data_IF_039307686113
#
_entry.id   IF_039307686113
#
_cell.length_a   1.000
_cell.length_b   1.000
_cell.length_c   1.000
_cell.angle_alpha   90.00
_cell.angle_beta   90.00
_cell.angle_gamma   90.00
#
_symmetry.space_group_name_H-M   'P 1'
#
loop_
_entity.id
_entity.type
_entity.pdbx_description
1 polymer ?
#
# COMPACT_ATOMS: atom_id res chain seq x y z
N UNK A 1 -5.17 29.63 -10.93
CA UNK A 1 -4.02 30.32 -12.26
C UNK A 1 -3.97 29.17 -12.54
N UNK A 2 -4.21 29.29 -14.02
CA UNK A 2 -3.53 27.78 -14.99
C UNK A 2 -2.77 27.47 -14.70
N UNK A 3 -2.50 26.29 -15.03
CA UNK A 3 -1.65 25.12 -14.82
C UNK A 3 -0.79 25.81 -15.98
N UNK A 4 -0.57 25.99 -16.73
CA UNK A 4 0.45 26.59 -17.81
C UNK A 4 1.17 27.70 -17.05
N UNK A 5 0.26 28.78 -16.52
CA UNK A 5 1.56 30.19 -16.23
C UNK A 5 2.17 29.76 -15.31
N UNK A 6 1.76 28.74 -14.44
CA UNK A 6 2.79 27.60 -13.29
C UNK A 6 3.80 27.39 -14.10
N UNK A 7 3.72 26.43 -15.21
CA UNK A 7 5.01 26.30 -15.72
C UNK A 7 5.67 26.78 -16.20
N UNK A 8 5.28 27.50 -16.67
CA UNK A 8 5.70 28.79 -17.60
C UNK A 8 6.87 29.33 -16.64
N UNK A 9 6.07 29.74 -14.98
CA UNK A 9 7.26 30.62 -14.22
C UNK A 9 7.97 29.79 -13.96
N UNK A 10 7.84 28.13 -13.86
CA UNK A 10 9.22 27.27 -13.51
C UNK A 10 9.89 27.23 -14.78
N UNK A 11 9.62 27.37 -15.64
CA UNK A 11 10.81 27.02 -16.80
C UNK A 11 11.63 28.15 -16.87
N UNK A 12 11.16 29.63 -16.57
CA UNK A 12 11.67 30.95 -16.61
C UNK A 12 12.37 31.09 -15.49
N UNK A 13 12.54 30.61 -14.42
CA UNK A 13 13.11 30.71 -13.28
C UNK A 13 14.51 29.48 -13.49
N UNK A 14 13.84 28.31 -13.61
CA UNK A 14 15.34 27.33 -13.98
C UNK A 14 15.89 28.19 -15.50
N UNK A 15 15.73 28.29 -16.09
CA UNK A 15 16.60 28.95 -17.60
C UNK A 15 17.22 30.51 -17.40
N UNK A 16 16.58 31.31 -16.45
CA UNK A 16 17.42 31.82 -15.43
C UNK A 16 18.81 31.68 -14.95
N UNK A 17 18.10 30.36 -13.77
CA UNK A 17 19.75 29.69 -12.85
C UNK A 17 20.51 29.08 -14.16
N UNK A 18 20.17 28.59 -15.17
CA UNK A 18 20.81 28.23 -15.93
C UNK A 18 22.16 29.21 -17.11
N UNK A 19 21.06 30.44 -17.10
CA UNK A 19 21.61 31.07 -17.85
C UNK A 19 22.97 32.13 -16.93
N UNK A 20 22.96 32.21 -15.59
CA UNK A 20 23.44 32.82 -14.54
C UNK A 20 24.82 31.43 -14.44
N UNK A 21 24.34 30.43 -14.35
CA UNK A 21 25.36 29.33 -14.43
C UNK A 21 26.52 29.74 -15.57
N UNK A 22 25.60 29.51 -16.53
CA UNK A 22 26.73 29.43 -17.85
C UNK A 22 27.55 30.72 -18.07
N UNK A 23 26.94 31.73 -17.44
CA UNK A 23 27.93 33.13 -17.55
C UNK A 23 29.21 32.85 -16.64
N UNK A 24 28.43 32.40 -15.22
CA UNK A 24 30.15 32.15 -14.30
C UNK A 24 30.69 31.49 -14.58
N UNK A 25 30.19 30.07 -15.35
CA UNK A 25 31.17 29.16 -15.73
C UNK A 25 32.46 29.98 -16.75
N UNK A 26 31.88 31.16 -18.01
CA UNK A 26 32.46 31.45 -18.66
C UNK A 26 33.42 32.64 -18.49
N UNK A 27 32.85 33.19 -17.46
CA UNK A 27 33.98 33.89 -16.16
C UNK A 27 35.21 33.50 -15.76
N UNK A 28 34.76 31.92 -15.15
CA UNK A 28 35.85 31.62 -14.39
C UNK A 28 36.95 30.72 -16.00
N UNK A 29 36.69 30.39 -17.04
CA UNK A 29 37.23 29.70 -18.19
C UNK A 29 38.09 30.97 -19.09
N UNK A 30 38.24 32.24 -18.94
CA UNK A 30 38.31 33.22 -19.51
C UNK A 30 37.87 33.05 -20.77
N UNK A 31 36.94 32.69 -21.03
CA UNK A 31 36.54 32.42 -22.86
C UNK A 31 35.91 33.87 -23.14
N UNK A 32 36.03 34.48 -23.89
CA UNK A 32 35.71 35.78 -24.31
C UNK A 32 34.05 35.62 -23.93
N UNK A 33 33.95 37.01 -22.60
CA UNK A 33 33.02 36.92 -22.23
C UNK A 33 32.18 38.17 -23.28
N UNK A 34 31.26 37.78 -23.79
CA UNK A 34 30.22 38.84 -24.75
C UNK A 34 30.25 39.91 -23.74
N UNK A 35 30.48 40.75 -23.86
CA UNK A 35 30.34 41.98 -22.90
C UNK A 35 29.92 42.98 -24.12
N UNK A 36 28.46 43.81 -23.33
CA UNK A 36 28.02 44.99 -24.79
C UNK A 36 27.03 43.85 -24.75
N UNK A 37 26.37 44.39 -26.66
CA UNK A 37 25.06 44.08 -27.10
C UNK A 37 25.01 42.89 -27.59
N UNK A 38 25.96 41.83 -27.34
CA UNK A 38 26.30 40.48 -26.99
C UNK A 38 25.87 39.60 -26.30
N UNK A 39 25.45 40.09 -25.35
CA UNK A 39 24.85 39.65 -24.10
C UNK A 39 23.46 39.20 -24.14
N UNK A 40 22.97 40.24 -24.88
CA UNK A 40 21.04 40.10 -25.26
C UNK A 40 20.84 39.21 -26.07
N UNK A 41 22.00 39.32 -27.22
CA UNK A 41 21.59 37.85 -28.02
C UNK A 41 21.65 36.25 -27.27
N UNK A 42 23.20 36.01 -26.42
CA UNK A 42 23.32 35.09 -25.60
C UNK A 42 22.22 34.74 -24.74
N UNK A 43 21.46 35.73 -23.93
CA UNK A 43 20.06 35.81 -23.17
C UNK A 43 19.44 35.32 -24.92
N UNK A 44 19.00 35.53 -25.29
CA UNK A 44 18.03 35.44 -26.29
C UNK A 44 18.22 33.70 -26.48
N UNK A 45 19.94 33.42 -27.05
CA UNK A 45 19.69 32.27 -27.31
C UNK A 45 19.58 30.96 -26.87
N UNK A 46 20.25 31.47 -25.37
CA UNK A 46 19.73 30.47 -24.30
C UNK A 46 18.31 30.27 -23.32
N UNK A 47 17.78 31.38 -23.78
CA UNK A 47 16.18 31.20 -23.76
C UNK A 47 15.73 30.30 -24.43
N UNK A 48 16.12 30.46 -25.72
CA UNK A 48 15.39 29.97 -26.71
C UNK A 48 15.91 28.25 -26.67
N UNK A 49 16.43 27.95 -26.52
CA UNK A 49 17.40 26.52 -25.84
C UNK A 49 16.66 25.62 -24.90
N UNK A 50 16.61 26.61 -23.72
CA UNK A 50 16.12 25.58 -22.24
C UNK A 50 15.05 26.06 -22.24
N UNK A 51 13.94 26.98 -23.17
CA UNK A 51 12.56 26.75 -22.74
C UNK A 51 12.39 25.59 -24.31
N UNK A 52 12.91 25.51 -25.28
CA UNK A 52 12.15 24.55 -26.21
C UNK A 52 12.28 23.01 -25.55
N UNK A 53 13.94 22.79 -25.17
CA UNK A 53 13.82 21.86 -24.15
C UNK A 53 13.14 21.31 -22.87
N UNK A 54 12.92 22.47 -22.20
CA UNK A 54 11.98 22.42 -20.83
C UNK A 54 10.15 21.77 -21.60
N UNK A 55 9.78 22.47 -22.46
CA UNK A 55 8.35 22.12 -22.61
C UNK A 55 8.47 20.91 -23.29
N UNK A 56 9.52 20.50 -24.58
CA UNK A 56 9.36 19.42 -25.04
C UNK A 56 9.94 18.31 -24.00
N UNK A 57 10.98 18.23 -23.13
CA UNK A 57 10.72 17.08 -22.21
C UNK A 57 9.81 17.04 -21.16
N UNK A 58 9.13 18.09 -20.49
CA UNK A 58 7.76 18.06 -19.76
C UNK A 58 6.82 17.42 -20.62
N UNK A 59 6.77 17.41 -21.39
CA UNK A 59 5.15 17.16 -22.32
C UNK A 59 5.77 15.84 -22.20
N UNK A 60 6.96 15.07 -22.99
CA UNK A 60 7.02 13.51 -23.01
C UNK A 60 6.91 12.97 -21.60
N UNK A 61 7.12 13.82 -20.68
CA UNK A 61 7.58 13.46 -19.20
C UNK A 61 5.75 13.21 -18.89
N UNK A 62 4.86 13.84 -19.11
CA UNK A 62 3.23 14.15 -18.89
C UNK A 62 2.91 12.95 -19.78
N UNK A 63 3.17 12.87 -21.08
CA UNK A 63 2.97 11.85 -21.68
C UNK A 63 2.57 10.22 -21.36
N UNK A 64 4.39 10.02 -20.65
CA UNK A 64 4.79 8.84 -20.48
C UNK A 64 3.91 8.30 -19.08
N UNK A 65 3.49 9.57 -18.17
CA UNK A 65 3.26 9.69 -17.01
C UNK A 65 1.57 9.15 -17.28
N UNK A 66 0.87 9.70 -18.14
CA UNK A 66 -0.26 9.34 -18.57
C UNK A 66 -1.17 7.51 -19.31
N UNK A 67 0.38 7.73 -20.46
CA UNK A 67 -0.06 6.50 -20.82
C UNK A 67 0.15 4.63 -19.71
N UNK A 68 1.22 5.14 -18.40
CA UNK A 68 1.32 3.98 -17.79
C UNK A 68 1.30 4.36 -16.63
N UNK A 69 0.19 4.55 -15.92
CA UNK A 69 -0.32 4.82 -14.26
C UNK A 69 -0.57 3.34 -13.28
N UNK A 70 -0.39 2.48 -13.70
CA UNK A 70 -0.61 1.44 -12.83
C UNK A 70 0.82 1.07 -12.26
N UNK A 71 1.93 1.35 -13.08
CA UNK A 71 3.47 1.13 -12.50
C UNK A 71 4.01 2.15 -13.43
N UNK A 72 4.47 3.34 -12.95
CA UNK A 72 4.99 4.41 -13.45
C UNK A 72 6.50 4.72 -13.12
N UNK A 73 6.88 3.41 -12.29
CA UNK A 73 8.21 3.63 -11.89
C UNK A 73 9.32 2.64 -12.07
N UNK A 74 9.24 1.50 -12.60
CA UNK A 74 9.90 0.03 -12.99
C UNK A 74 11.27 1.01 -13.59
N UNK A 75 12.40 0.46 -13.77
CA UNK A 75 13.41 0.48 -13.63
C UNK A 75 13.85 1.12 -15.24
N UNK A 76 12.95 -0.83 -15.95
CA UNK A 76 13.27 -0.60 -17.19
C UNK A 76 11.98 0.62 -18.36
N UNK A 77 11.53 0.57 -17.31
CA UNK A 77 10.39 2.06 -17.96
C UNK A 77 11.09 3.19 -17.67
N UNK A 78 11.89 3.60 -16.71
CA UNK A 78 12.96 5.10 -16.23
C UNK A 78 13.70 4.71 -17.50
N UNK A 79 14.14 3.90 -17.60
CA UNK A 79 15.71 3.83 -18.58
C UNK A 79 15.05 4.11 -20.11
N UNK A 80 13.97 3.51 -20.80
CA UNK A 80 12.92 4.03 -21.96
C UNK A 80 12.90 5.52 -22.16
N UNK A 81 12.40 6.12 -21.00
CA UNK A 81 12.25 7.24 -20.86
C UNK A 81 13.20 8.47 -20.65
N UNK A 82 13.93 7.72 -20.17
CA UNK A 82 15.45 9.04 -19.77
C UNK A 82 16.05 8.59 -21.52
N UNK A 83 16.37 7.46 -22.69
CA UNK A 83 16.88 6.94 -23.68
C UNK A 83 15.91 8.34 -24.49
N UNK A 84 14.55 8.00 -24.83
CA UNK A 84 13.38 8.86 -25.46
C UNK A 84 13.89 10.14 -25.44
N UNK A 85 13.79 10.53 -23.77
CA UNK A 85 14.20 12.15 -23.43
C UNK A 85 15.42 12.86 -24.64
N UNK A 86 16.61 11.93 -24.17
CA UNK A 86 17.88 12.05 -24.79
C UNK A 86 17.76 12.26 -26.19
N UNK A 87 16.85 11.20 -26.93
CA UNK A 87 16.86 11.34 -28.77
C UNK A 87 16.63 12.29 -29.32
N UNK A 88 15.02 12.53 -28.41
CA UNK A 88 14.51 13.60 -28.36
C UNK A 88 15.51 14.92 -28.52
N UNK A 89 15.49 15.10 -27.30
CA UNK A 89 16.67 16.51 -27.06
C UNK A 89 17.50 16.86 -27.71
N UNK A 90 18.77 15.93 -28.21
CA UNK A 90 19.53 15.70 -29.26
C UNK A 90 19.13 15.91 -30.69
N UNK A 91 17.80 15.93 -31.09
CA UNK A 91 17.01 16.10 -32.11
C UNK A 91 16.46 17.68 -32.45
N UNK A 92 16.22 18.25 -31.10
CA UNK A 92 15.54 19.12 -31.11
C UNK A 92 16.76 20.28 -30.76
N UNK A 93 18.20 20.09 -30.19
CA UNK A 93 19.40 20.93 -30.47
C UNK A 93 19.96 21.03 -31.90
N UNK A 94 19.80 19.65 -32.67
CA UNK A 94 19.94 19.72 -33.99
C UNK A 94 19.16 20.67 -34.74
N UNK A 95 17.97 20.71 -34.68
CA UNK A 95 16.97 21.69 -35.47
C UNK A 95 17.41 23.02 -35.03
N UNK A 96 17.53 23.57 -33.65
CA UNK A 96 17.62 24.89 -33.21
C UNK A 96 18.69 25.28 -33.57
N UNK A 97 20.22 24.52 -33.57
CA UNK A 97 21.24 25.11 -34.17
C UNK A 97 21.57 24.99 -35.95
N UNK A 98 20.51 24.41 -36.78
CA UNK A 98 20.23 24.69 -38.05
C UNK A 98 19.42 25.85 -38.10
N UNK A 99 18.52 26.19 -37.25
CA UNK A 99 17.32 27.22 -37.56
C UNK A 99 18.91 29.17 -37.06
N UNK A 100 19.48 28.22 -36.20
CA UNK A 100 20.39 29.67 -35.40
C UNK A 100 21.54 29.58 -36.59
N UNK A 101 22.39 28.77 -37.61
CA UNK A 101 23.31 29.10 -38.53
C UNK A 101 22.78 29.45 -39.63
N UNK A 102 21.75 28.76 -40.25
CA UNK A 102 21.21 29.05 -41.26
C UNK A 102 20.43 30.62 -41.22
N UNK A 103 19.11 30.52 -40.25
CA UNK A 103 17.97 31.53 -40.47
C UNK A 103 18.05 32.60 -39.75
N UNK A 104 19.04 32.50 -39.03
CA UNK A 104 20.09 33.32 -37.97
C UNK A 104 20.97 34.36 -38.89
N UNK A 105 22.06 33.64 -39.03
CA UNK A 105 23.58 34.07 -38.87
C UNK A 105 23.43 34.08 -40.74
N UNK A 106 22.91 33.04 -41.13
CA UNK A 106 23.11 32.86 -43.07
C UNK A 106 24.01 32.55 -43.45
N UNK A 107 24.06 31.23 -42.53
CA UNK A 107 25.60 30.43 -43.42
C UNK A 107 24.76 29.46 -44.27
N UNK A 108 25.18 28.62 -45.15
CA UNK A 108 25.06 27.47 -46.27
C UNK A 108 24.95 26.56 -45.73
N UNK A 109 24.26 25.40 -46.26
CA UNK A 109 23.97 23.97 -46.05
C UNK A 109 25.26 23.54 -45.72
N UNK A 110 26.36 23.18 -46.45
CA UNK A 110 27.32 22.97 -46.38
C UNK A 110 28.19 23.38 -45.29
N UNK A 111 28.31 24.48 -44.77
CA UNK A 111 29.19 25.38 -43.94
C UNK A 111 28.30 24.72 -42.13
N UNK A 112 27.28 24.42 -42.02
CA UNK A 112 26.54 23.45 -41.21
C UNK A 112 27.02 22.27 -40.79
N UNK A 113 27.42 21.66 -42.00
CA UNK A 113 27.61 20.33 -41.83
C UNK A 113 29.18 19.99 -41.34
N UNK A 114 29.98 20.82 -42.24
CA UNK A 114 31.71 20.80 -41.81
C UNK A 114 31.42 21.21 -40.40
N UNK A 115 31.20 21.91 -39.43
CA UNK A 115 31.13 22.75 -38.40
C UNK A 115 30.55 21.75 -37.25
N UNK A 116 29.62 20.72 -37.48
CA UNK A 116 29.37 19.88 -36.83
C UNK A 116 29.47 19.06 -36.08
N UNK A 117 29.65 19.48 -34.55
CA UNK A 117 30.47 18.61 -33.59
C UNK A 117 29.49 17.98 -32.97
N UNK A 118 30.08 16.81 -31.98
CA UNK A 118 29.05 16.27 -30.73
C UNK A 118 29.87 17.38 -29.80
N UNK A 119 30.61 18.27 -29.69
CA UNK A 119 30.90 18.94 -28.31
C UNK A 119 30.06 19.98 -28.55
N UNK A 120 29.07 20.25 -29.79
CA UNK A 120 27.54 21.37 -29.70
C UNK A 120 26.83 20.89 -28.99
N UNK A 121 26.89 19.75 -28.50
CA UNK A 121 25.41 19.16 -27.90
C UNK A 121 25.40 18.71 -26.74
N UNK A 122 27.10 18.70 -25.96
CA UNK A 122 27.49 18.29 -24.89
C UNK A 122 26.83 18.95 -23.51
N UNK A 123 26.89 20.28 -23.51
CA UNK A 123 26.14 21.17 -22.52
C UNK A 123 25.14 21.04 -22.27
N UNK A 124 24.13 21.34 -23.77
CA UNK A 124 22.94 21.11 -23.55
C UNK A 124 22.17 19.61 -23.14
N UNK A 125 22.97 18.48 -23.42
CA UNK A 125 22.66 17.37 -23.09
C UNK A 125 23.05 16.96 -21.64
N UNK A 126 24.01 17.33 -20.75
CA UNK A 126 24.47 17.31 -19.40
C UNK A 126 22.79 18.18 -18.84
N UNK A 127 22.70 19.34 -19.21
CA UNK A 127 21.54 20.31 -18.50
C UNK A 127 19.87 19.51 -18.98
N UNK A 128 20.18 18.64 -19.76
CA UNK A 128 18.83 18.04 -19.86
C UNK A 128 18.74 16.36 -18.93
N UNK A 129 19.70 15.96 -18.77
CA UNK A 129 20.20 14.85 -18.00
C UNK A 129 19.51 15.37 -16.45
N UNK A 130 20.29 16.41 -15.85
CA UNK A 130 20.21 16.84 -14.97
C UNK A 130 18.47 17.42 -14.21
N UNK A 131 18.01 17.75 -15.54
CA UNK A 131 16.65 18.16 -15.42
C UNK A 131 15.94 17.58 -15.19
N UNK A 132 16.04 15.96 -16.26
CA UNK A 132 15.20 14.91 -16.37
C UNK A 132 15.35 14.09 -15.02
N UNK A 133 16.37 14.04 -14.82
CA UNK A 133 16.36 13.63 -13.62
C UNK A 133 15.80 13.73 -12.08
N UNK A 134 16.39 15.65 -11.89
CA UNK A 134 15.45 15.73 -11.09
C UNK A 134 14.08 15.96 -10.84
N UNK A 135 13.63 15.95 -11.96
CA UNK A 135 11.97 16.09 -12.16
C UNK A 135 11.81 14.50 -11.75
N UNK A 136 12.43 13.50 -12.17
CA UNK A 136 11.96 12.47 -11.55
C UNK A 136 12.18 12.12 -10.67
N UNK A 137 13.35 12.69 -9.85
CA UNK A 137 13.35 12.82 -8.07
C UNK A 137 12.13 13.53 -7.40
N UNK A 138 11.76 14.54 -7.82
CA UNK A 138 10.80 15.12 -7.35
C UNK A 138 9.28 13.95 -7.40
N UNK A 139 9.12 13.31 -8.60
CA UNK A 139 7.62 12.70 -8.73
C UNK A 139 7.68 11.84 -7.70
N UNK A 140 8.85 11.08 -7.91
CA UNK A 140 8.80 9.72 -6.80
C UNK A 140 9.21 9.96 -5.99
N UNK A 141 9.67 11.04 -5.29
CA UNK A 141 9.41 11.48 -3.87
C UNK A 141 8.31 11.57 -3.78
N UNK A 142 7.47 12.76 -4.28
CA UNK A 142 5.73 12.67 -4.29
C UNK A 142 5.28 11.29 -3.75
N UNK A 143 5.62 10.74 -4.91
CA UNK A 143 4.37 9.43 -4.85
C UNK A 143 4.82 8.49 -3.65
N UNK A 144 5.93 8.60 -3.51
CA UNK A 144 6.34 7.96 -1.86
C UNK A 144 5.52 8.47 -1.02
N UNK A 145 5.79 9.69 -0.55
CA UNK A 145 5.14 10.32 0.37
C UNK A 145 3.30 10.55 0.23
N UNK A 146 3.20 10.18 -0.88
CA UNK A 146 1.34 10.11 -0.67
C UNK A 146 1.12 8.60 -0.40
N UNK A 147 1.30 7.89 -0.77
CA UNK A 147 1.37 6.05 -0.21
C UNK A 147 2.08 6.09 1.07
N UNK A 148 2.83 7.18 1.54
CA UNK A 148 3.27 6.53 2.61
C UNK A 148 1.90 7.25 4.06
N UNK A 149 1.14 8.36 3.65
CA UNK A 149 -0.19 9.01 4.33
C UNK A 149 -1.10 8.08 3.96
N UNK A 150 -1.51 7.23 3.01
CA UNK A 150 -2.13 6.66 2.99
C UNK A 150 -2.22 5.05 3.45
N UNK A 151 -0.88 4.94 3.51
CA UNK A 151 -1.19 3.72 4.04
C UNK A 151 -1.04 3.96 6.10
N UNK A 152 -0.55 4.86 6.62
CA UNK A 152 -0.67 5.38 8.07
C UNK A 152 -2.06 5.65 7.96
N UNK A 153 -3.26 6.54 7.30
CA UNK A 153 -4.92 6.32 7.25
C UNK A 153 -5.21 5.08 7.16
N UNK A 154 -4.81 3.86 6.89
CA UNK A 154 -5.38 2.28 6.44
C UNK A 154 -5.32 1.97 7.73
N UNK A 155 -3.66 1.64 8.17
CA UNK A 155 -3.73 1.83 9.70
C UNK A 155 -4.10 2.27 10.97
N UNK A 156 -4.69 3.10 10.87
CA UNK A 156 -5.48 4.29 11.63
C UNK A 156 -6.89 3.61 11.70
N UNK A 157 -7.48 3.10 10.55
CA UNK A 157 -8.52 2.97 10.16
C UNK A 157 -8.76 1.36 10.81
N UNK A 158 -7.60 0.78 10.42
CA UNK A 158 -7.83 -0.71 11.45
C UNK A 158 -7.64 -0.98 12.20
N UNK A 159 -6.94 0.07 13.08
CA UNK A 159 -6.66 -0.22 14.21
C UNK A 159 -7.73 0.14 15.35
N UNK A 160 -8.35 1.21 14.85
CA UNK A 160 -10.07 1.95 14.83
C UNK A 160 -10.91 1.37 14.84
N UNK A 161 -11.01 0.17 14.04
CA UNK A 161 -11.82 -1.55 13.89
C UNK A 161 -11.67 -2.28 14.29
N UNK A 162 -10.49 -2.53 15.16
CA UNK A 162 -10.09 -3.10 15.71
C UNK A 162 -10.27 -3.00 17.30
N UNK A 163 -10.16 -1.50 17.81
CA UNK A 163 -10.77 -1.11 19.27
C UNK A 163 -11.58 -0.85 19.04
N UNK A 164 -12.93 -0.32 18.23
CA UNK A 164 -14.24 -0.63 18.26
C UNK A 164 -14.78 -1.77 18.63
N UNK A 165 -14.30 -2.85 17.54
CA UNK A 165 -14.47 -4.26 17.95
C UNK A 165 -14.25 -4.73 19.23
N UNK A 166 -13.19 -4.42 19.89
CA UNK A 166 -12.46 -4.58 21.20
C UNK A 166 -13.43 -4.33 22.17
N UNK A 167 -13.98 -2.73 22.20
CA UNK A 167 -15.14 -2.08 22.49
C UNK A 167 -16.12 -3.14 23.24
N UNK A 168 -16.79 -3.42 22.49
CA UNK A 168 -18.20 -4.22 21.57
C UNK A 168 -18.01 -5.29 22.46
N UNK A 169 -16.73 -6.47 22.66
CA UNK A 169 -16.84 -7.69 23.10
C UNK A 169 -17.31 -7.51 24.41
N UNK A 170 -17.47 -6.44 25.24
CA UNK A 170 -18.15 -6.58 26.33
C UNK A 170 -19.61 -5.82 26.50
N UNK A 171 -20.55 -5.89 26.00
CA UNK A 171 -21.91 -6.02 25.51
C UNK A 171 -22.27 -4.87 27.26
N UNK A 172 -22.38 -3.92 27.30
CA UNK A 172 -22.53 -3.29 28.99
C UNK A 172 -24.38 -3.90 29.21
N UNK A 173 -25.16 -3.70 27.99
CA UNK A 173 -26.70 -4.11 28.40
C UNK A 173 -26.74 -5.73 28.50
N UNK A 174 -25.84 -6.76 28.20
CA UNK A 174 -26.06 -7.42 28.79
C UNK A 174 -25.19 -7.91 29.74
N UNK A 175 -24.77 -6.93 30.56
CA UNK A 175 -23.58 -6.96 32.00
C UNK A 175 -24.69 -6.59 32.84
N UNK A 176 -25.76 -5.69 32.34
CA UNK A 176 -26.25 -4.69 33.79
C UNK A 176 -27.64 -5.80 33.42
N UNK A 177 -28.47 -6.41 32.36
CA UNK A 177 -29.36 -7.43 31.94
C UNK A 177 -29.10 -8.95 33.13
N UNK A 178 -27.72 -9.18 33.22
CA UNK A 178 -27.67 -10.33 33.73
C UNK A 178 -27.36 -10.29 35.44
N UNK A 179 -27.11 -9.13 35.80
CA UNK A 179 -26.97 -8.40 36.98
C UNK A 179 -28.71 -8.07 37.52
N UNK A 180 -29.52 -7.82 36.28
CA UNK A 180 -30.80 -7.54 37.08
C UNK A 180 -31.72 -9.23 37.29
N UNK A 181 -31.50 -10.23 36.49
CA UNK A 181 -31.59 -11.21 36.81
C UNK A 181 -31.18 -11.62 38.13
N UNK A 182 -29.90 -11.72 38.26
CA UNK A 182 -29.27 -11.93 39.72
C UNK A 182 -30.11 -11.74 41.01
N UNK A 183 -30.12 -10.36 40.70
CA UNK A 183 -30.78 -9.49 41.72
C UNK A 183 -32.10 -10.33 42.17
N UNK A 184 -33.05 -10.36 41.03
CA UNK A 184 -34.15 -11.06 41.40
C UNK A 184 -34.34 -12.62 42.27
N UNK A 185 -33.08 -13.49 41.68
CA UNK A 185 -32.74 -14.49 41.95
C UNK A 185 -32.32 -14.74 42.98
N UNK A 186 -31.64 -13.71 43.44
CA UNK A 186 -30.81 -13.58 44.95
C UNK A 186 -32.28 -13.81 46.36
N UNK A 187 -33.29 -13.53 45.75
CA UNK A 187 -34.85 -13.15 46.73
C UNK A 187 -35.38 -14.81 46.44
N UNK A 188 -35.67 -15.02 45.36
CA UNK A 188 -36.21 -16.09 45.03
C UNK A 188 -35.68 -17.73 45.24
N UNK A 189 -34.05 -17.64 44.91
CA UNK A 189 -33.71 -18.76 44.89
C UNK A 189 -31.92 -18.65 45.02
N UNK A 190 -31.56 -18.02 46.31
CA UNK A 190 -30.18 -18.28 46.37
C UNK A 190 -29.37 -18.84 46.21
N UNK A 191 -29.56 -19.98 45.86
CA UNK A 191 -28.57 -21.58 45.07
C UNK A 191 -28.65 -21.23 43.74
N UNK A 192 -29.61 -21.03 42.83
CA UNK A 192 -29.80 -20.43 41.38
C UNK A 192 -28.94 -19.24 41.06
N UNK A 193 -29.05 -18.46 42.39
CA UNK A 193 -28.38 -17.16 42.19
C UNK A 193 -26.99 -17.11 41.91
N UNK A 194 -26.18 -18.21 42.84
CA UNK A 194 -24.79 -18.26 43.38
C UNK A 194 -24.65 -19.45 42.01
N UNK A 195 -25.15 -19.99 40.84
CA UNK A 195 -25.08 -20.77 40.01
C UNK A 195 -24.92 -19.74 38.67
N UNK A 196 -26.02 -18.94 38.80
CA UNK A 196 -25.72 -17.59 37.84
C UNK A 196 -24.56 -17.03 38.12
N UNK A 197 -23.93 -16.74 39.27
CA UNK A 197 -23.12 -15.78 39.41
C UNK A 197 -21.69 -16.88 39.01
N UNK A 198 -21.42 -18.01 38.99
CA UNK A 198 -20.74 -18.81 38.64
C UNK A 198 -20.52 -18.66 37.16
N UNK A 199 -21.60 -18.96 36.86
CA UNK A 199 -21.39 -19.08 34.74
C UNK A 199 -21.36 -17.47 34.47
N UNK A 200 -22.06 -16.76 34.90
CA UNK A 200 -21.27 -15.36 34.43
C UNK A 200 -20.30 -14.78 34.98
N UNK A 201 -19.52 -15.48 35.87
CA UNK A 201 -17.64 -15.28 35.50
C UNK A 201 -17.26 -16.04 35.04
N UNK A 202 -17.55 -17.22 34.58
CA UNK A 202 -16.86 -18.40 33.66
C UNK A 202 -17.22 -17.51 31.94
N UNK A 203 -18.07 -16.97 31.95
CA UNK A 203 -18.29 -16.20 30.55
C UNK A 203 -17.40 -15.21 30.87
N UNK A 204 -17.17 -14.53 31.49
CA UNK A 204 -16.31 -13.00 30.93
C UNK A 204 -14.86 -13.60 31.11
N UNK A 205 -14.51 -14.62 32.43
CA UNK A 205 -13.30 -15.23 31.99
C UNK A 205 -13.04 -15.73 30.56
N UNK A 206 -13.85 -16.30 30.14
CA UNK A 206 -13.48 -16.65 28.72
C UNK A 206 -13.50 -15.79 27.72
N UNK A 207 -14.11 -14.51 27.51
CA UNK A 207 -14.37 -13.56 26.73
C UNK A 207 -12.59 -12.76 27.15
N UNK A 208 -12.43 -12.91 28.56
CA UNK A 208 -11.46 -12.10 28.48
C UNK A 208 -9.93 -12.88 28.14
N UNK A 209 -9.79 -14.20 28.35
CA UNK A 209 -9.20 -15.21 27.84
C UNK A 209 -8.67 -15.12 26.33
N UNK A 210 -9.54 -15.58 25.61
CA UNK A 210 -9.85 -15.54 24.07
C UNK A 210 -10.07 -14.24 23.22
N UNK A 211 -9.30 -13.24 23.80
CA UNK A 211 -9.52 -11.86 23.24
C UNK A 211 -8.26 -11.75 22.03
N UNK A 212 -7.16 -12.04 22.59
CA UNK A 212 -6.00 -11.96 22.02
C UNK A 212 -6.10 -13.61 20.87
N UNK A 213 -6.61 -14.15 21.15
CA UNK A 213 -6.93 -15.60 20.23
C UNK A 213 -7.33 -14.99 18.65
N UNK A 214 -7.01 -15.53 17.61
CA UNK A 214 -7.10 -15.45 16.18
C UNK A 214 -8.86 -16.41 15.94
N UNK A 215 -8.06 -17.65 16.66
CA UNK A 215 -8.68 -19.42 16.51
C UNK A 215 -8.85 -20.10 17.74
N UNK A 216 -9.54 -20.42 18.38
CA UNK A 216 -10.19 -21.56 19.05
C UNK A 216 -10.36 -22.72 18.75
N UNK A 217 -9.80 -24.11 19.16
CA UNK A 217 -10.35 -25.13 19.34
C UNK A 217 -11.97 -25.36 19.64
N UNK A 218 -12.63 -26.05 18.35
CA UNK A 218 -14.32 -26.17 18.31
C UNK A 218 -15.16 -26.66 19.46
N UNK A 219 -14.32 -27.57 20.32
CA UNK A 219 -14.55 -28.20 21.42
C UNK A 219 -14.48 -26.77 22.72
N UNK A 220 -13.66 -25.96 22.39
CA UNK A 220 -13.74 -25.47 23.77
C UNK A 220 -14.86 -23.71 23.73
N UNK A 221 -15.06 -23.47 22.11
CA UNK A 221 -16.36 -22.54 21.66
C UNK A 221 -17.45 -23.29 21.72
N UNK A 222 -17.91 -24.53 21.91
CA UNK A 222 -19.24 -25.60 22.12
C UNK A 222 -19.29 -25.46 23.92
N UNK A 223 -18.03 -25.89 24.51
CA UNK A 223 -18.17 -25.43 25.80
C UNK A 223 -18.77 -24.24 26.10
N UNK A 224 -17.77 -23.16 25.94
CA UNK A 224 -18.31 -21.72 26.44
C UNK A 224 -19.86 -21.75 25.93
N UNK A 225 -20.29 -21.98 24.46
CA UNK A 225 -21.62 -21.94 24.38
C UNK A 225 -22.75 -22.26 25.06
N UNK A 226 -22.35 -23.61 25.85
CA UNK A 226 -23.23 -24.61 26.57
C UNK A 226 -23.29 -23.96 27.80
N UNK A 227 -22.23 -23.18 28.08
CA UNK A 227 -22.39 -22.03 29.70
C UNK A 227 -23.01 -20.99 29.26
N UNK A 228 -23.09 -20.45 28.24
CA UNK A 228 -23.79 -19.51 27.80
C UNK A 228 -25.13 -19.55 27.21
N UNK A 229 -25.80 -20.81 27.02
CA UNK A 229 -26.70 -21.23 26.87
C UNK A 229 -27.50 -21.69 28.18
N UNK A 230 -27.09 -21.97 29.18
CA UNK A 230 -27.61 -21.94 30.58
C UNK A 230 -28.00 -20.99 31.35
N UNK A 231 -27.19 -19.97 30.84
CA UNK A 231 -27.29 -18.17 31.43
C UNK A 231 -28.29 -17.87 30.61
N UNK A 232 -29.03 -18.36 29.40
CA UNK A 232 -30.31 -17.74 28.91
C UNK A 232 -31.20 -18.74 28.93
N UNK A 233 -31.10 -19.94 29.59
CA UNK A 233 -32.32 -20.74 29.95
C UNK A 233 -32.45 -20.04 31.49
N UNK A 234 -31.86 -20.06 32.07
CA UNK A 234 -32.18 -19.24 33.71
C UNK A 234 -32.66 -17.66 33.40
N UNK A 235 -32.59 -17.19 32.23
CA UNK A 235 -32.89 -15.73 31.79
C UNK A 235 -34.53 -15.74 31.66
N UNK A 236 -34.46 -16.73 30.39
CA UNK A 236 -35.71 -16.89 29.45
C UNK A 236 -36.45 -17.94 29.98
N UNK A 237 -36.29 -19.38 30.73
CA UNK A 237 -36.96 -20.17 31.31
C UNK A 237 -37.39 -21.13 30.66
N UNK A 238 -38.35 -21.76 29.92
CA UNK A 238 -39.19 -22.28 28.84
C UNK A 238 -39.76 -21.61 27.60
N UNK A 239 -38.89 -20.25 27.75
CA UNK A 239 -39.24 -19.61 26.04
C UNK A 239 -38.10 -19.97 25.10
N UNK A 240 -36.54 -20.77 25.85
CA UNK A 240 -36.02 -21.08 24.57
C UNK A 240 -35.58 -22.41 24.77
N UNK A 241 -35.52 -23.47 23.44
CA UNK A 241 -34.94 -24.68 23.40
C UNK A 241 -33.84 -24.42 22.63
N UNK A 242 -32.63 -24.98 23.05
CA UNK A 242 -31.42 -24.74 22.44
C UNK A 242 -30.78 -26.35 22.62
N UNK A 243 -30.79 -27.23 21.00
CA UNK A 243 -30.50 -28.44 20.99
C UNK A 243 -28.96 -28.67 20.28
N UNK A 244 -28.07 -28.62 21.33
CA UNK A 244 -26.67 -28.78 20.75
C UNK A 244 -25.86 -30.27 20.63
N UNK A 245 -27.12 -31.52 20.14
CA UNK A 245 -25.91 -32.52 20.25
C UNK A 245 -24.94 -33.09 19.05
N UNK A 246 -23.93 -32.25 19.00
CA UNK A 246 -22.54 -32.38 18.46
C UNK A 246 -21.50 -33.27 19.51
N UNK A 247 -21.46 -34.60 18.44
CA UNK A 247 -20.97 -35.28 19.19
C UNK A 247 -19.08 -34.85 19.18
N UNK A 248 -18.21 -35.33 20.24
CA UNK A 248 -17.21 -34.76 20.31
C UNK A 248 -16.05 -35.24 19.43
N UNK A 249 -16.31 -36.37 18.37
CA UNK A 249 -15.57 -37.01 17.76
C UNK A 249 -14.32 -35.83 17.04
N UNK A 250 -14.60 -34.45 17.20
CA UNK A 250 -14.58 -33.50 16.05
C UNK A 250 -13.57 -32.27 16.74
N UNK A 251 -12.23 -33.04 17.23
CA UNK A 251 -11.29 -32.29 17.76
C UNK A 251 -9.67 -31.41 16.89
N UNK A 252 -9.96 -31.53 15.82
CA UNK A 252 -8.96 -31.62 15.12
C UNK A 252 -9.55 -29.54 14.55
N UNK A 253 -11.03 -29.83 14.92
CA UNK A 253 -11.28 -28.30 14.34
C UNK A 253 -11.29 -27.09 15.05
N UNK A 254 -10.86 -25.89 14.20
CA UNK A 254 -10.94 -24.51 15.16
C UNK A 254 -11.64 -23.91 14.58
N UNK A 255 -12.35 -22.80 15.64
CA UNK A 255 -13.17 -21.45 14.83
C UNK A 255 -13.05 -20.23 16.00
N UNK A 256 -13.33 -19.34 14.96
CA UNK A 256 -13.49 -17.63 15.44
C UNK A 256 -14.01 -17.86 16.76
N UNK A 257 -13.45 -17.07 18.07
CA UNK A 257 -13.72 -16.55 18.82
C UNK A 257 -14.82 -15.83 19.67
N UNK A 258 -15.88 -16.27 20.25
CA UNK A 258 -16.95 -15.71 20.64
C UNK A 258 -18.12 -15.39 19.27
N UNK A 259 -17.72 -16.42 18.15
CA UNK A 259 -18.80 -16.55 17.38
C UNK A 259 -20.19 -16.97 17.52
N UNK A 260 -20.13 -18.07 18.43
CA UNK A 260 -21.30 -18.79 18.73
C UNK A 260 -22.02 -18.16 19.57
N UNK A 261 -21.24 -17.26 20.29
CA UNK A 261 -22.17 -16.48 21.66
C UNK A 261 -23.06 -15.42 20.80
N UNK A 262 -22.33 -14.63 19.67
CA UNK A 262 -22.92 -13.63 19.09
C UNK A 262 -24.07 -14.06 18.13
N UNK A 263 -23.63 -15.47 17.35
CA UNK A 263 -25.45 -16.04 16.71
C UNK A 263 -26.17 -16.46 17.75
N UNK A 264 -26.04 -17.13 18.83
CA UNK A 264 -27.44 -17.35 20.02
C UNK A 264 -27.89 -16.02 20.47
N UNK A 265 -26.70 -14.71 20.58
CA UNK A 265 -27.85 -13.57 20.55
C UNK A 265 -28.70 -12.87 19.76
N UNK A 266 -28.09 -13.25 18.90
CA UNK A 266 -28.90 -12.62 17.68
C UNK A 266 -29.89 -13.15 17.30
N UNK A 267 -29.93 -14.83 17.91
CA UNK A 267 -31.45 -15.60 17.33
C UNK A 267 -32.32 -15.17 18.83
N UNK A 268 -31.63 -15.06 19.59
CA UNK A 268 -32.40 -14.10 21.18
C UNK A 268 -33.11 -12.86 20.68
N UNK A 269 -32.30 -12.17 20.36
CA UNK A 269 -32.97 -10.34 20.32
C UNK A 269 -33.60 -10.22 18.77
N UNK A 270 -33.45 -11.27 17.93
CA UNK A 270 -34.78 -10.83 16.59
C UNK A 270 -35.52 -11.83 16.66
N UNK A 271 -35.92 -12.38 17.54
CA UNK A 271 -36.94 -13.21 17.34
C UNK A 271 -37.85 -12.96 18.76
N UNK A 272 -39.31 -13.21 19.16
CA UNK A 272 -40.30 -13.26 19.71
C UNK A 272 -39.27 -14.66 20.69
N UNK A 273 -39.44 -14.48 21.98
CA UNK A 273 -39.28 -15.58 22.97
C UNK A 273 -40.33 -15.15 24.27
N UNK A 274 -40.92 -16.41 24.30
CA UNK A 274 -42.44 -16.67 25.14
C UNK A 274 -42.63 -18.02 25.13
N UNK A 275 -43.15 -18.76 26.39
CA UNK A 275 -43.25 -19.93 26.95
C UNK A 275 -44.63 -20.61 26.23
N UNK A 276 -45.32 -19.70 25.42
CA UNK A 276 -46.06 -20.12 24.54
C UNK A 276 -45.75 -20.72 23.08
N UNK A 277 -44.65 -19.74 23.44
CA UNK A 277 -44.04 -20.29 21.26
C UNK A 277 -42.50 -19.94 21.85
N UNK A 278 -41.60 -20.96 22.05
CA UNK A 278 -40.31 -21.38 22.57
C UNK A 278 -39.58 -20.86 21.02
N UNK A 279 -38.46 -20.18 21.15
CA UNK A 279 -37.53 -20.20 20.39
C UNK A 279 -36.61 -21.42 20.28
N UNK A 280 -37.11 -22.15 18.92
CA UNK A 280 -35.79 -23.07 19.32
C UNK A 280 -34.58 -22.84 18.08
N UNK A 281 -33.43 -23.13 18.89
CA UNK A 281 -32.42 -22.95 18.49
C UNK A 281 -31.23 -24.16 17.81
N UNK A 282 -30.58 -24.69 17.04
CA UNK A 282 -29.85 -25.58 16.60
C UNK A 282 -28.74 -25.57 15.95
N UNK A 283 -27.80 -26.36 17.09
CA UNK A 283 -26.55 -26.57 16.35
C UNK A 283 -26.06 -28.15 15.60
N UNK A 284 -25.81 -27.90 14.64
CA UNK A 284 -24.92 -29.14 13.97
C UNK A 284 -23.74 -28.93 12.60
N UNK A 285 -23.30 -30.46 12.47
CA UNK A 285 -22.09 -29.68 11.49
C UNK A 285 -22.25 -30.31 10.01
N UNK A 286 -22.65 -29.80 8.91
CA UNK A 286 -22.53 -30.33 8.08
C UNK A 286 -21.34 -29.81 7.36
N UNK A 287 -20.71 -30.81 6.16
CA UNK A 287 -19.93 -30.62 5.40
C UNK A 287 -18.40 -29.33 5.87
N UNK A 288 -17.99 -29.87 7.19
CA UNK A 288 -16.88 -28.79 7.99
C UNK A 288 -17.34 -28.26 7.79
N UNK A 289 -18.74 -27.40 8.27
CA UNK A 289 -19.07 -26.01 8.63
C UNK A 289 -20.20 -26.46 9.77
N UNK A 290 -20.08 -25.35 10.53
CA UNK A 290 -20.97 -25.61 11.59
C UNK A 290 -22.13 -24.50 11.30
N UNK A 291 -23.02 -24.79 11.54
CA UNK A 291 -24.49 -24.92 11.13
C UNK A 291 -25.27 -24.11 12.39
N UNK A 292 -25.73 -22.75 12.56
CA UNK A 292 -26.62 -22.74 13.28
C UNK A 292 -27.49 -21.76 12.86
N UNK A 293 -28.79 -22.93 13.12
CA UNK A 293 -30.48 -22.44 12.78
C UNK A 293 -31.81 -22.20 13.72
N UNK A 294 -32.33 -21.25 13.40
CA UNK A 294 -33.36 -20.73 14.38
C UNK A 294 -34.65 -20.44 13.27
N UNK A 295 -35.92 -20.95 14.25
CA UNK A 295 -36.99 -20.73 13.88
C UNK A 295 -37.16 -19.07 13.80
N UNK A 296 -37.61 -18.93 12.66
CA UNK A 296 -37.97 -17.01 12.46
C UNK A 296 -39.37 -16.71 13.35
N UNK A 297 -39.28 -16.26 14.02
CA UNK A 297 -40.54 -15.32 14.92
C UNK A 297 -40.49 -14.04 15.40
N UNK A 298 -40.12 -12.89 14.13
CA UNK A 298 -39.47 -11.86 14.34
C UNK A 298 -40.18 -11.13 15.15
N UNK A 299 -39.27 -10.22 15.77
CA UNK A 299 -40.17 -9.32 16.82
C UNK A 299 -40.75 -8.21 16.01
N UNK A 300 -41.67 -7.67 16.06
CA UNK A 300 -42.16 -5.94 15.62
C UNK A 300 -41.31 -5.05 15.75
N UNK A 301 -40.63 -4.63 15.74
CA UNK A 301 -39.49 -3.47 15.94
C UNK A 301 -39.01 -3.32 14.97
N UNK A 302 -39.60 -1.64 14.30
CA UNK A 302 -39.04 -0.63 13.17
C UNK A 302 -37.54 0.02 13.35
N UNK A 303 -36.69 -1.03 13.97
CA UNK A 303 -35.30 -0.68 13.66
C UNK A 303 -34.50 -1.55 12.80
N UNK A 304 -34.52 -0.89 11.67
CA UNK A 304 -33.38 -1.53 10.57
C UNK A 304 -31.95 -1.40 11.04
N UNK A 305 -31.80 -1.84 12.10
CA UNK A 305 -29.89 -2.07 12.40
C UNK A 305 -29.49 -3.36 11.73
N UNK A 306 -29.30 -2.95 10.72
CA UNK A 306 -27.93 -3.77 10.01
C UNK A 306 -27.35 -4.41 10.99
N UNK A 307 -27.48 -6.05 11.27
CA UNK A 307 -26.24 -6.61 12.17
C UNK A 307 -24.67 -6.18 12.57
N UNK A 308 -24.45 -5.45 13.31
CA UNK A 308 -23.20 -5.24 13.74
C UNK A 308 -22.54 -6.51 13.80
N UNK A 309 -23.29 -7.59 14.86
CA UNK A 309 -23.06 -9.03 15.10
C UNK A 309 -22.46 -10.14 14.20
N UNK A 310 -22.99 -9.90 13.11
CA UNK A 310 -23.00 -10.54 11.65
C UNK A 310 -21.97 -10.43 11.13
N UNK A 311 -22.14 -9.08 10.76
CA UNK A 311 -20.90 -8.45 10.04
C UNK A 311 -19.30 -8.72 10.74
N UNK A 312 -19.63 -8.69 12.01
CA UNK A 312 -18.51 -8.52 12.70
C UNK A 312 -17.89 -10.37 12.68
N UNK A 313 -18.93 -10.93 12.79
CA UNK A 313 -18.32 -12.53 12.74
C UNK A 313 -17.94 -12.19 10.80
N UNK A 314 -18.56 -12.45 9.91
CA UNK A 314 -18.36 -12.24 8.50
C UNK A 314 -16.90 -11.82 8.25
N UNK A 315 -16.27 -10.13 8.90
CA UNK A 315 -15.11 -9.76 8.57
C UNK A 315 -14.10 -10.60 9.31
N UNK A 316 -14.20 -11.28 10.66
CA UNK A 316 -12.72 -11.94 11.27
C UNK A 316 -12.54 -13.03 10.00
N UNK A 317 -13.66 -14.12 9.39
CA UNK A 317 -13.39 -14.97 9.00
C UNK A 317 -12.98 -14.39 7.46
N UNK A 318 -12.94 -13.65 6.89
CA UNK A 318 -12.36 -13.10 5.55
C UNK A 318 -10.94 -12.51 5.97
N UNK A 319 -10.69 -12.22 7.01
CA UNK A 319 -9.28 -12.39 7.37
C UNK A 319 -8.49 -13.22 7.52
N UNK A 320 -9.18 -14.38 7.85
CA UNK A 320 -8.59 -15.86 8.49
C UNK A 320 -8.70 -16.75 7.38
N UNK A 321 -9.77 -17.00 6.26
CA UNK A 321 -9.97 -17.91 5.19
C UNK A 321 -10.67 -17.21 3.93
N UNK A 322 -10.19 -17.84 2.90
CA UNK A 322 -11.32 -17.37 1.46
C UNK A 322 -12.45 -18.12 1.79
N UNK A 323 -13.01 -19.18 2.78
CA UNK A 323 -14.29 -19.63 2.81
C UNK A 323 -15.24 -18.85 3.13
N UNK A 324 -16.29 -18.32 3.03
CA UNK A 324 -16.94 -17.84 3.05
C UNK A 324 -17.90 -17.90 4.45
N UNK A 325 -18.35 -17.76 5.11
CA UNK A 325 -19.75 -16.96 6.39
C UNK A 325 -21.02 -17.10 5.26
N UNK A 326 -21.62 -18.13 4.79
CA UNK A 326 -23.43 -18.91 4.23
C UNK A 326 -24.16 -18.21 5.39
N UNK A 327 -25.05 -17.51 4.63
CA UNK A 327 -26.54 -16.66 5.73
C UNK A 327 -27.71 -17.60 4.83
N UNK A 328 -28.63 -18.25 5.17
CA UNK A 328 -29.54 -18.27 4.25
C UNK A 328 -30.48 -18.07 5.37
N UNK A 329 -31.76 -17.56 4.73
CA UNK A 329 -32.81 -16.97 4.75
C UNK A 329 -34.40 -17.49 4.51
N UNK A 330 -34.91 -18.23 4.96
CA UNK A 330 -36.70 -18.82 4.40
C UNK A 330 -37.63 -18.17 4.82
N UNK A 331 -38.96 -18.51 4.68
CA UNK A 331 -39.95 -17.89 5.55
C UNK A 331 -39.85 -18.12 7.25
N UNK A 332 -39.35 -19.33 7.45
CA UNK A 332 -39.68 -19.87 8.66
C UNK A 332 -38.32 -20.32 9.29
N UNK A 333 -37.46 -20.09 8.56
CA UNK A 333 -36.08 -20.25 9.62
C UNK A 333 -34.86 -19.44 9.00
N UNK A 334 -33.80 -19.02 9.89
CA UNK A 334 -32.75 -18.51 9.43
C UNK A 334 -31.70 -19.27 9.97
N UNK A 335 -30.04 -19.45 9.37
CA UNK A 335 -29.47 -20.23 9.54
C UNK A 335 -28.57 -19.63 8.87
N UNK A 336 -26.97 -19.72 9.44
CA UNK A 336 -25.82 -19.04 9.29
C UNK A 336 -24.99 -19.96 9.60
N UNK A 337 -24.21 -20.44 8.28
CA UNK A 337 -23.12 -21.77 8.27
C UNK A 337 -21.57 -21.19 8.56
N UNK A 338 -20.95 -21.36 9.46
CA UNK A 338 -19.56 -20.86 9.81
C UNK A 338 -18.40 -22.01 9.48
N UNK A 339 -17.74 -21.74 8.10
CA UNK A 339 -16.55 -22.32 8.03
C UNK A 339 -15.51 -23.39 9.36
N UNK A 340 -15.74 -24.28 9.48
CA UNK A 340 -14.73 -24.88 10.47
C UNK A 340 -13.16 -24.99 9.97
N UNK A 341 -11.59 -24.45 10.66
CA UNK A 341 -10.60 -24.90 9.94
C UNK A 341 -10.09 -25.54 10.69
N UNK A 342 -8.72 -26.46 9.94
CA UNK A 342 -7.91 -26.82 10.30
C UNK A 342 -6.86 -26.13 11.47
N UNK A 343 -5.88 -27.07 12.03
CA UNK A 343 -4.59 -26.48 12.67
C UNK A 343 -3.54 -25.85 11.97
N UNK A 344 -3.37 -26.45 10.34
CA UNK A 344 -2.53 -25.85 8.94
C UNK A 344 -3.09 -24.86 9.00
N UNK A 345 -4.80 -24.23 9.13
CA UNK A 345 -5.04 -23.20 8.32
C UNK A 345 -5.11 -21.74 9.72
N UNK A 346 -4.80 -22.29 10.95
CA UNK A 346 -4.46 -21.76 12.44
C UNK A 346 -3.04 -21.11 12.13
N UNK A 347 -2.10 -21.93 12.34
CA UNK A 347 -0.52 -21.81 12.11
C UNK A 347 -0.19 -21.40 11.32
N UNK A 348 -0.75 -20.87 10.25
CA UNK A 348 -0.39 -19.93 8.70
C UNK A 348 -1.45 -18.99 8.49
N UNK A 349 -0.97 -17.88 9.17
CA UNK A 349 -1.72 -16.61 9.16
C UNK A 349 -0.83 -16.05 7.91
N UNK A 350 -1.12 -16.52 6.69
CA UNK A 350 -0.14 -16.09 5.40
C UNK A 350 -1.29 -16.01 3.97
N UNK A 351 -2.19 -14.86 4.31
CA UNK A 351 -2.53 -14.23 3.05
C UNK A 351 -2.92 -13.03 3.35
N UNK A 352 -2.15 -12.43 4.37
CA UNK A 352 -2.15 -10.98 4.41
C UNK A 352 -0.52 -11.10 4.35
N UNK A 353 0.02 -10.93 2.83
CA UNK A 353 1.40 -10.33 2.05
C UNK A 353 1.72 -9.60 3.51
N UNK A 354 2.47 -9.46 4.61
CA UNK A 354 2.93 -8.61 5.23
C UNK A 354 2.88 -7.43 4.92
N UNK A 355 2.18 -6.29 4.87
CA UNK A 355 1.90 -5.25 3.95
C UNK A 355 3.65 -4.13 4.64
N UNK A 356 3.64 -4.73 5.62
CA UNK A 356 5.33 -3.83 6.80
C UNK A 356 6.54 -4.59 6.42
N UNK A 357 6.56 -5.77 5.67
CA UNK A 357 7.94 -6.60 4.96
C UNK A 357 7.50 -6.05 3.78
N UNK A 358 6.41 -5.97 2.82
CA UNK A 358 6.57 -5.55 1.62
C UNK A 358 6.78 -4.05 1.69
N UNK A 359 6.37 -2.97 2.28
CA UNK A 359 6.90 -1.89 2.79
C UNK A 359 8.43 -1.58 2.86
N UNK A 360 8.77 -1.97 3.70
CA UNK A 360 9.81 -2.06 4.29
C UNK A 360 11.08 -2.53 3.30
N UNK A 361 10.68 -3.96 2.44
CA UNK A 361 11.62 -3.96 1.69
C UNK A 361 10.76 -2.56 0.04
N UNK A 362 10.02 -2.01 -0.01
CA UNK A 362 9.92 -0.96 -0.70
C UNK A 362 10.77 0.62 -0.53
N UNK A 363 10.95 0.77 1.17
CA UNK A 363 11.42 1.59 1.50
C UNK A 363 12.72 1.59 1.49
N UNK A 364 13.79 0.36 1.87
CA UNK A 364 14.84 -0.63 1.96
C UNK A 364 15.22 0.15 -0.18
N UNK A 365 14.47 -0.30 -1.22
CA UNK A 365 14.34 -0.18 -2.39
C UNK A 365 14.65 1.44 -2.68
N UNK A 366 13.58 2.34 -2.24
CA UNK A 366 13.42 3.69 -2.32
C UNK A 366 14.95 4.04 -1.80
N UNK A 367 15.43 3.96 -0.73
CA UNK A 367 16.42 4.26 0.13
C UNK A 367 17.56 3.92 -0.98
N UNK A 368 18.02 3.14 -1.17
CA UNK A 368 19.21 2.28 -2.60
C UNK A 368 18.66 3.45 -3.71
N UNK A 369 17.66 3.68 -4.15
CA UNK A 369 17.54 4.45 -5.57
C UNK A 369 18.12 5.81 -5.32
N UNK A 370 17.68 6.80 -3.95
CA UNK A 370 17.96 7.98 -3.62
C UNK A 370 19.24 7.79 -3.33
N UNK A 371 20.11 6.90 -2.89
CA UNK A 371 21.65 6.79 -3.15
C UNK A 371 22.01 7.01 -3.99
N UNK A 372 22.05 6.15 -4.66
CA UNK A 372 22.36 5.66 -6.40
C UNK A 372 22.42 7.19 -6.86
N UNK A 373 21.31 7.36 -7.22
CA UNK A 373 20.89 8.91 -7.67
C UNK A 373 21.62 10.50 -7.44
N UNK A 374 21.78 10.22 -6.17
CA UNK A 374 22.48 11.54 -5.13
C UNK A 374 24.21 11.25 -5.65
N UNK A 375 24.61 9.91 -6.00
CA UNK A 375 25.46 9.67 -6.36
C UNK A 375 26.03 10.23 -7.75
N UNK A 376 25.08 9.40 -8.37
CA UNK A 376 25.25 9.65 -10.25
C UNK A 376 25.07 10.97 -10.19
N UNK A 377 24.54 11.92 -9.67
CA UNK A 377 24.38 13.34 -9.66
C UNK A 377 25.62 14.12 -9.70
N UNK A 378 26.04 13.72 -8.05
CA UNK A 378 27.67 14.23 -7.87
C UNK A 378 28.52 13.52 -8.90
N UNK A 379 28.68 12.72 -9.25
CA UNK A 379 29.62 12.04 -10.38
C UNK A 379 29.22 12.63 -11.78
N UNK A 380 28.33 12.86 -12.28
CA UNK A 380 27.71 14.03 -13.21
C UNK A 380 28.33 15.12 -13.06
N UNK A 381 28.40 16.18 -12.57
CA UNK A 381 28.86 17.58 -11.81
C UNK A 381 30.58 17.29 -11.25
N UNK A 382 30.84 16.42 -11.01
CA UNK A 382 32.38 15.83 -10.59
C UNK A 382 33.61 15.90 -11.65
N UNK A 383 32.81 14.88 -12.12
CA UNK A 383 33.97 14.30 -13.30
C UNK A 383 34.40 14.91 -14.58
N UNK A 384 33.41 15.81 -15.03
CA UNK A 384 33.34 16.98 -16.27
C UNK A 384 34.51 17.84 -16.05
N UNK A 385 34.68 18.10 -14.22
CA UNK A 385 35.12 19.42 -13.89
C UNK A 385 36.67 18.57 -14.00
N UNK A 386 36.82 17.40 -13.18
CA UNK A 386 38.57 16.94 -12.61
C UNK A 386 39.02 16.48 -14.50
N UNK A 387 38.22 16.36 -15.16
CA UNK A 387 38.55 15.91 -16.64
C UNK A 387 38.87 17.16 -17.49
N UNK A 388 38.19 18.15 -17.24
CA UNK A 388 38.44 19.70 -17.92
C UNK A 388 39.70 19.78 -17.06
N UNK A 389 40.12 20.38 -15.62
CA UNK A 389 40.94 20.44 -14.76
C UNK A 389 42.32 19.81 -15.22
N UNK A 390 42.08 18.42 -15.53
CA UNK A 390 43.30 17.58 -15.87
C UNK A 390 43.79 17.85 -17.21
N UNK A 391 43.22 18.37 -18.23
CA UNK A 391 43.58 18.53 -19.24
C UNK A 391 43.95 19.81 -19.46
N UNK A 392 43.11 20.95 -18.64
CA UNK A 392 43.74 22.08 -18.56
C UNK A 392 45.82 22.67 -18.24
N UNK A 393 45.63 21.67 -17.07
CA UNK A 393 47.15 21.59 -16.58
C UNK A 393 47.86 20.83 -17.78
N UNK A 394 48.94 21.62 -18.04
CA UNK A 394 49.91 21.18 -19.53
C UNK A 394 51.06 19.76 -18.88
N UNK A 395 50.20 18.85 -17.86
CA UNK A 395 50.67 17.65 -17.98
C UNK A 395 50.36 16.36 -18.70
N UNK A 396 51.16 15.87 -19.43
CA UNK A 396 50.75 14.48 -20.23
C UNK A 396 50.55 13.56 -19.48
N UNK A 397 50.02 13.88 -17.75
CA UNK A 397 49.69 12.67 -17.31
C UNK A 397 48.11 12.98 -17.42
N UNK A 398 47.34 11.84 -17.87
CA UNK A 398 45.97 11.84 -17.81
C UNK A 398 45.29 11.12 -16.36
N UNK A 399 45.40 11.92 -15.16
CA UNK A 399 45.18 11.07 -13.85
C UNK A 399 43.68 11.39 -13.60
N UNK A 400 42.82 11.84 -14.40
CA UNK A 400 41.55 11.90 -14.24
C UNK A 400 41.17 10.16 -14.61
N UNK A 401 41.19 9.42 -15.43
CA UNK A 401 41.46 7.75 -15.33
C UNK A 401 41.03 7.50 -14.01
N UNK A 402 41.59 7.73 -13.04
CA UNK A 402 41.88 6.72 -11.77
C UNK A 402 40.34 7.25 -11.04
N UNK A 403 39.96 8.55 -11.15
CA UNK A 403 38.31 8.85 -10.09
C UNK A 403 37.18 8.46 -11.44
N UNK A 404 37.43 8.32 -12.97
CA UNK A 404 36.77 7.78 -13.56
C UNK A 404 35.81 6.85 -13.57
N UNK A 405 37.03 5.75 -13.10
CA UNK A 405 36.92 4.28 -13.58
C UNK A 405 36.87 3.64 -11.86
N UNK A 406 37.58 4.50 -10.55
CA UNK A 406 37.19 4.21 -9.46
C UNK A 406 35.78 4.30 -8.77
N UNK A 407 35.61 5.72 -9.21
CA UNK A 407 34.00 5.80 -8.72
C UNK A 407 32.74 5.40 -9.62
N UNK A 408 33.12 5.50 -10.96
CA UNK A 408 32.73 4.96 -11.98
C UNK A 408 32.16 3.23 -11.68
N UNK A 409 33.28 2.56 -11.25
CA UNK A 409 32.90 1.49 -10.62
C UNK A 409 32.24 1.25 -9.56
N UNK A 410 31.98 2.03 -8.53
CA UNK A 410 31.22 1.58 -7.19
C UNK A 410 29.78 2.74 -7.90
N UNK A 411 29.67 3.27 -9.04
CA UNK A 411 28.13 3.55 -9.08
C UNK A 411 27.39 2.96 -10.17
N UNK A 412 28.19 1.99 -10.52
CA UNK A 412 27.70 0.60 -11.92
C UNK A 412 27.53 -0.27 -10.92
N UNK A 413 28.03 -1.06 -9.86
CA UNK A 413 28.07 -1.40 -8.41
C UNK A 413 26.35 -1.31 -7.87
N UNK A 414 26.59 0.08 -7.26
CA UNK A 414 25.39 0.67 -6.60
C UNK A 414 23.87 0.31 -7.41
N UNK A 415 24.42 0.86 -9.21
CA UNK A 415 23.24 0.67 -9.97
C UNK A 415 22.70 -0.67 -9.97
N UNK A 416 23.51 -1.63 -10.00
CA UNK A 416 23.12 -2.90 -9.78
C UNK A 416 22.25 -3.24 -8.85
N UNK A 417 22.79 -2.81 -7.73
CA UNK A 417 22.15 -3.49 -6.28
C UNK A 417 20.87 -2.20 -6.33
N UNK A 418 20.57 -1.32 -6.62
CA UNK A 418 19.26 -0.79 -6.61
C UNK A 418 18.49 -0.43 -7.79
N UNK A 419 18.65 -1.23 -8.82
CA UNK A 419 17.98 -1.97 -9.96
C UNK A 419 17.14 -2.99 -9.87
N UNK A 420 18.11 -3.98 -9.09
CA UNK A 420 17.86 -5.36 -8.64
C UNK A 420 18.15 -5.92 -9.68
N UNK A 421 19.06 -5.99 -10.58
CA UNK A 421 18.98 -6.95 -11.90
C UNK A 421 19.55 -7.99 -11.95
N UNK A 422 19.71 -8.03 -10.48
CA UNK A 422 20.37 -9.48 -10.03
C UNK A 422 19.13 -10.75 -9.04
N UNK A 423 18.28 -10.09 -8.63
CA UNK A 423 16.87 -10.96 -7.84
C UNK A 423 15.66 -11.37 -8.79
N UNK A 424 15.64 -11.06 -9.84
CA UNK A 424 14.58 -11.58 -10.56
C UNK A 424 14.33 -12.33 -10.52
N UNK A 425 15.38 -14.00 -9.86
CA UNK A 425 14.66 -15.20 -10.23
C UNK A 425 13.49 -14.97 -8.67
N UNK A 426 13.87 -14.57 -7.55
CA UNK A 426 13.34 -14.65 -6.36
C UNK A 426 12.02 -14.37 -6.61
N UNK A 427 11.51 -13.17 -7.57
CA UNK A 427 10.35 -12.77 -7.72
C UNK A 427 9.69 -13.57 -8.99
N UNK A 428 10.17 -14.58 -9.49
CA UNK A 428 9.75 -15.20 -10.59
C UNK A 428 9.05 -16.59 -9.59
N UNK A 429 10.53 -16.73 -8.82
CA UNK A 429 10.29 -17.90 -7.58
C UNK A 429 8.88 -17.69 -6.77
N UNK A 430 8.73 -16.37 -6.30
CA UNK A 430 7.57 -16.40 -5.89
C UNK A 430 6.35 -16.51 -6.30
N UNK A 431 6.69 -16.05 -7.96
CA UNK A 431 5.13 -15.84 -8.36
C UNK A 431 4.74 -16.72 -9.11
N UNK A 432 5.50 -18.12 -9.34
CA UNK A 432 5.77 -19.52 -9.52
C UNK A 432 5.04 -20.11 -8.19
N UNK A 433 5.37 -20.11 -7.04
CA UNK A 433 5.00 -20.79 -5.88
C UNK A 433 3.66 -19.97 -5.43
N UNK A 434 2.93 -18.60 -5.56
CA UNK A 434 1.52 -18.50 -5.57
C UNK A 434 0.70 -19.56 -6.96
N UNK A 435 1.32 -19.34 -8.21
CA UNK A 435 1.09 -19.41 -9.44
C UNK A 435 0.56 -21.37 -9.21
N UNK A 436 1.56 -21.96 -8.51
CA UNK A 436 0.93 -23.46 -8.04
C UNK A 436 0.02 -23.19 -6.92
N UNK A 437 0.21 -22.78 -5.76
CA UNK A 437 -1.00 -22.57 -4.57
C UNK A 437 -2.36 -22.68 -5.24
N UNK A 438 -1.93 -21.65 -6.19
CA UNK A 438 -3.97 -21.42 -6.65
C UNK A 438 -4.11 -22.40 -7.70
N UNK A 439 -3.12 -23.40 -8.19
CA UNK A 439 -3.95 -24.76 -9.10
C UNK A 439 -4.27 -26.07 -8.08
N UNK A 440 -3.47 -26.07 -6.77
CA UNK A 440 -3.74 -26.98 -5.61
C UNK A 440 -4.75 -26.86 -4.81
N UNK A 441 -5.09 -25.69 -4.81
CA UNK A 441 -6.44 -25.36 -3.80
C UNK A 441 -7.10 -24.18 -4.13
#
# INVERSE_FOLDING_TARGET
MSIWKRELKKALWLTAAIFFILQFLNIIYATDTTCGEGIWVNIGFTFMYTLSLYFVNSTLFKYFNARFQDQPYTPKRIAIRLVVSLSVSVFVIMLLRMIEDMGMKGYSWAYFWEHERMANYVVALVITIFVTLTMHAIYIYKAYHDNLVKQQAVKATTASAQFESLKNQIDPHFLFNSLNVLTALIEENPAAAQRFTTSLSRIYRYVLDQKDKQLVPLHEELAFAATYVKLLEMRFENSIQFDMNIQQEHNDWYIVPLSLQLLLENAVKHNVVSSQKPLHIKLSIIDQQLLVENVLQRKDLNQDRKGVGLSNIIQRYQLLTPRKVLIAQTQTMFSVQLPLLTEAEALHPQLVVDEQMLFDHAQKRVQKLREFYGNALAFGIVMPLLIWLNISDSNDAHWFWFPLIGWGSGLLFQGIDALDLGTQWEEKALKKWMKNYKKNH
#
